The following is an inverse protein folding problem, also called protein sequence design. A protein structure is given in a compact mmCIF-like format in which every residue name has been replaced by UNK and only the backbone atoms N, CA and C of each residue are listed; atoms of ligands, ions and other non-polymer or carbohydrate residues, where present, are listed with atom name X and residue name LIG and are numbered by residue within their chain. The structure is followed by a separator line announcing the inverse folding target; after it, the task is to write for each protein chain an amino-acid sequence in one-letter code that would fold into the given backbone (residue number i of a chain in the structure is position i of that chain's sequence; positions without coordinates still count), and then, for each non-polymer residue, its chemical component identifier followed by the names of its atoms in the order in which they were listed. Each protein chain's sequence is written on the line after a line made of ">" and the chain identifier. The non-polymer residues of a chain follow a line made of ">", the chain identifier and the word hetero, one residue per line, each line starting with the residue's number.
data_IF_461082884390
#
_entry.id   IF_461082884390
#
_cell.length_a   1.000
_cell.length_b   1.000
_cell.length_c   1.000
_cell.angle_alpha   90.00
_cell.angle_beta   90.00
_cell.angle_gamma   90.00
#
_symmetry.space_group_name_H-M   'P 1'
#
loop_
_entity.id
_entity.type
_entity.pdbx_description
1 polymer ?
#
# COMPACT_ATOMS: atom_id res chain seq x y z
N UNK A 1 23.64 -17.21 -8.70
CA UNK A 1 23.27 -16.96 -7.24
C UNK A 1 22.39 -18.17 -6.68
N UNK A 2 23.32 -18.12 -4.84
CA UNK A 2 22.86 -19.28 -4.35
C UNK A 2 21.55 -18.85 -3.47
N UNK A 3 20.52 -18.75 -3.10
CA UNK A 3 19.51 -18.08 -2.24
C UNK A 3 19.76 -17.71 -1.59
N UNK A 4 20.04 -16.78 -0.51
CA UNK A 4 20.16 -16.59 1.08
C UNK A 4 19.20 -18.00 2.19
N UNK A 5 18.07 -17.92 1.44
CA UNK A 5 17.21 -19.38 2.68
C UNK A 5 16.45 -19.86 1.51
N UNK A 6 15.87 -20.86 1.73
CA UNK A 6 14.82 -21.71 1.21
C UNK A 6 13.36 -21.72 1.40
N UNK A 7 12.71 -21.89 0.85
CA UNK A 7 11.03 -22.36 0.56
C UNK A 7 11.02 -23.09 1.88
N UNK A 8 11.44 -24.05 2.75
CA UNK A 8 11.41 -24.37 4.02
C UNK A 8 11.48 -23.36 5.01
N UNK A 9 12.83 -22.90 4.82
CA UNK A 9 13.21 -21.54 5.79
C UNK A 9 11.81 -20.87 5.80
N UNK A 10 11.37 -20.29 5.11
CA UNK A 10 10.14 -19.14 5.16
C UNK A 10 8.87 -19.79 5.44
N UNK A 11 8.70 -21.22 5.08
CA UNK A 11 7.55 -22.12 5.78
C UNK A 11 7.54 -22.43 7.38
N UNK A 12 8.94 -22.65 7.69
CA UNK A 12 9.08 -22.30 9.03
C UNK A 12 8.54 -21.26 9.99
N UNK A 13 8.86 -20.09 9.30
CA UNK A 13 8.15 -18.91 9.88
C UNK A 13 6.82 -18.81 9.75
N UNK A 14 5.81 -19.13 9.07
CA UNK A 14 5.12 -18.52 8.92
C UNK A 14 4.10 -18.97 10.69
N UNK A 15 4.74 -20.40 10.94
CA UNK A 15 3.90 -20.67 12.18
C UNK A 15 4.35 -19.77 13.29
N UNK A 16 4.92 -18.56 13.51
CA UNK A 16 5.38 -17.88 14.27
C UNK A 16 4.43 -16.54 13.82
N UNK A 17 3.52 -16.59 13.04
CA UNK A 17 3.38 -15.04 12.69
C UNK A 17 1.87 -15.00 13.93
N UNK A 18 1.68 -13.75 14.10
CA UNK A 18 -0.28 -13.76 15.35
C UNK A 18 -0.32 -12.64 14.59
N UNK A 19 -1.70 -12.39 13.60
CA UNK A 19 -2.63 -11.35 13.17
C UNK A 19 -2.91 -10.19 14.00
N UNK A 20 -2.94 -9.20 13.95
CA UNK A 20 -3.32 -8.09 15.14
C UNK A 20 -4.05 -7.52 14.26
N UNK A 21 -5.35 -7.21 14.55
CA UNK A 21 -5.76 -6.18 13.90
C UNK A 21 -5.47 -4.88 14.24
N UNK A 22 -6.18 -3.57 13.52
CA UNK A 22 -5.44 -2.17 14.19
C UNK A 22 -6.15 -2.04 15.12
N UNK A 23 -5.57 -0.93 15.40
CA UNK A 23 -6.32 -0.23 16.92
C UNK A 23 -7.23 -0.98 18.00
N UNK A 24 -6.31 -2.46 18.11
CA UNK A 24 -6.31 -3.23 19.28
C UNK A 24 -4.57 -3.57 20.06
N UNK A 25 -4.98 -3.55 21.08
CA UNK A 25 -3.45 -3.35 22.40
C UNK A 25 -3.46 -5.17 22.29
N UNK A 26 -2.15 -4.77 21.63
CA UNK A 26 -1.22 -6.22 22.46
C UNK A 26 -0.13 -5.47 23.32
N UNK A 27 -0.44 -6.83 24.76
CA UNK A 27 0.42 -6.78 25.58
C UNK A 27 1.82 -7.67 25.52
N UNK A 28 2.73 -7.05 25.54
CA UNK A 28 3.68 -8.29 25.32
C UNK A 28 4.49 -8.45 26.84
N UNK A 29 4.01 -7.94 27.57
CA UNK A 29 4.15 -8.12 29.27
C UNK A 29 5.51 -7.40 29.74
N UNK A 30 5.69 -6.97 30.75
CA UNK A 30 6.71 -6.37 31.51
C UNK A 30 6.86 -4.83 30.99
N UNK A 31 5.78 -4.18 31.20
CA UNK A 31 5.35 -3.14 30.95
C UNK A 31 4.83 -2.57 29.44
N UNK A 32 5.09 -3.15 28.53
CA UNK A 32 5.29 -2.73 26.96
C UNK A 32 3.49 -3.10 26.48
N UNK A 33 3.31 -2.53 25.44
CA UNK A 33 2.09 -2.36 24.88
C UNK A 33 2.42 -2.24 23.89
N UNK A 34 1.22 -2.97 22.61
CA UNK A 34 1.64 -1.86 20.98
C UNK A 34 -0.05 -1.53 20.75
N UNK A 35 -0.38 -1.08 19.79
CA UNK A 35 -1.71 -0.80 18.96
C UNK A 35 -0.61 -0.23 17.84
N UNK A 36 -1.77 -1.12 16.57
CA UNK A 36 -1.11 -0.79 15.29
C UNK A 36 -1.85 -0.16 14.53
N UNK A 37 -1.53 1.01 13.91
CA UNK A 37 -2.11 1.85 13.25
C UNK A 37 -2.53 1.94 11.99
N UNK A 38 -3.21 2.39 10.84
CA UNK A 38 -2.64 2.40 9.32
C UNK A 38 -1.37 2.86 9.12
N UNK A 39 -0.88 2.96 7.94
CA UNK A 39 0.33 3.55 7.73
C UNK A 39 0.21 4.16 6.11
N UNK A 40 -1.28 3.37 5.55
CA UNK A 40 -1.37 4.21 4.33
C UNK A 40 -0.24 3.47 3.01
N UNK A 41 0.88 2.84 3.34
CA UNK A 41 1.98 2.93 2.40
C UNK A 41 1.80 1.56 1.70
N UNK A 42 1.68 0.45 1.89
CA UNK A 42 0.66 -0.51 1.35
C UNK A 42 -0.50 -1.05 1.97
N UNK A 43 -1.02 -1.85 1.38
CA UNK A 43 -1.87 -2.87 1.92
C UNK A 43 -1.66 -3.92 3.48
N UNK A 44 -2.34 -3.79 4.58
CA UNK A 44 -1.87 -3.86 5.75
C UNK A 44 -0.63 -3.30 6.58
N UNK A 45 0.28 -2.60 5.55
CA UNK A 45 1.18 -1.68 6.42
C UNK A 45 1.24 -0.45 7.26
N UNK A 46 1.56 -0.40 8.50
CA UNK A 46 1.54 -0.52 10.13
C UNK A 46 2.28 0.70 10.73
N UNK A 47 1.55 1.73 11.49
CA UNK A 47 2.75 2.18 12.57
C UNK A 47 2.36 1.92 13.58
N UNK A 48 3.80 1.83 14.43
CA UNK A 48 3.36 0.75 15.69
C UNK A 48 3.45 2.13 16.76
N UNK A 49 2.16 1.77 17.78
CA UNK A 49 2.28 2.99 18.69
C UNK A 49 2.38 1.92 19.95
N UNK A 50 3.71 1.95 20.57
CA UNK A 50 4.41 1.35 21.81
C UNK A 50 4.37 2.12 22.76
N UNK A 51 3.61 1.91 23.40
CA UNK A 51 3.44 2.61 25.03
C UNK A 51 4.48 1.60 25.89
N UNK A 52 5.62 1.92 26.72
CA UNK A 52 6.49 1.67 27.61
C UNK A 52 6.08 1.75 28.97
N UNK A 53 6.07 1.28 30.11
CA UNK A 53 5.98 1.86 31.43
C UNK A 53 7.38 1.06 31.90
N UNK A 54 8.18 2.02 32.77
CA UNK A 54 9.13 1.16 33.34
C UNK A 54 9.72 2.51 34.34
N UNK A 55 9.78 1.88 35.39
CA UNK A 55 9.99 2.98 36.69
C UNK A 55 9.12 3.98 37.18
N UNK A 56 7.77 3.39 37.26
CA UNK A 56 6.35 4.35 37.41
C UNK A 56 6.34 5.42 36.28
N UNK A 57 6.89 5.52 35.44
CA UNK A 57 6.80 6.61 34.24
C UNK A 57 6.68 5.58 32.82
N UNK A 58 5.67 6.19 31.86
CA UNK A 58 4.61 5.82 30.88
C UNK A 58 5.54 6.89 29.51
N UNK A 59 5.84 6.01 28.75
CA UNK A 59 6.67 6.81 27.46
C UNK A 59 5.93 6.22 26.19
N UNK A 60 5.03 6.91 25.31
CA UNK A 60 4.73 6.68 24.17
C UNK A 60 5.83 6.77 22.86
N UNK A 61 6.00 5.82 22.39
CA UNK A 61 7.09 5.88 20.92
C UNK A 61 6.22 5.24 19.98
N UNK A 62 6.25 6.07 18.50
CA UNK A 62 6.11 5.61 17.51
C UNK A 62 7.19 5.19 16.71
N UNK A 63 6.76 3.79 15.55
CA UNK A 63 7.33 3.37 15.18
C UNK A 63 6.93 3.48 13.53
N UNK A 64 7.57 4.50 12.67
CA UNK A 64 6.04 4.69 11.29
C UNK A 64 6.24 3.64 10.36
N UNK A 65 7.25 2.39 10.50
CA UNK A 65 7.28 1.57 8.78
C UNK A 65 7.82 3.08 8.15
N UNK A 66 7.29 2.20 6.78
CA UNK A 66 7.15 3.31 5.50
C UNK A 66 5.61 3.85 5.87
N UNK A 67 6.01 5.37 5.44
CA UNK A 67 4.50 6.16 5.66
C UNK A 67 4.17 6.13 4.00
N UNK A 68 3.17 6.22 4.10
CA UNK A 68 1.87 6.43 2.56
C UNK A 68 2.25 8.01 2.54
N UNK A 69 1.55 8.24 1.44
CA UNK A 69 1.23 9.63 0.80
C UNK A 69 -0.22 9.46 0.85
N UNK A 70 -1.27 10.43 1.91
CA UNK A 70 -2.34 10.87 1.25
C UNK A 70 -3.10 10.60 0.31
N UNK A 71 -4.55 10.45 -0.05
CA UNK A 71 -5.27 10.34 -1.27
C UNK A 71 -4.92 10.28 -2.20
N UNK A 72 -4.28 8.26 -1.73
CA UNK A 72 -3.70 7.66 -2.78
C UNK A 72 -4.99 6.21 -2.98
N UNK A 73 -4.60 6.28 -4.41
CA UNK A 73 -6.03 5.38 -4.42
C UNK A 73 -6.33 3.72 -3.61
N UNK A 74 -7.33 2.84 -3.06
CA UNK A 74 -6.94 2.25 -2.50
C UNK A 74 -6.86 1.78 -1.31
N UNK A 75 -5.90 2.33 -0.79
CA UNK A 75 -5.48 2.57 0.72
C UNK A 75 -5.77 3.50 1.53
N UNK A 76 -6.02 3.53 2.92
CA UNK A 76 -6.62 4.56 3.65
C UNK A 76 -5.21 5.13 3.85
N UNK A 77 -5.54 6.53 4.41
CA UNK A 77 -4.52 7.43 4.85
C UNK A 77 -3.83 7.45 6.05
N UNK A 78 -2.39 7.34 5.73
CA UNK A 78 -1.70 7.28 7.29
C UNK A 78 -2.79 7.89 8.70
N UNK A 79 -2.71 7.10 9.66
CA UNK A 79 -3.05 7.48 10.69
C UNK A 79 -2.54 8.83 10.85
N UNK A 80 -2.96 10.00 11.44
CA UNK A 80 -2.18 10.62 12.46
C UNK A 80 -2.40 10.92 13.70
N UNK A 81 -1.54 11.13 14.78
CA UNK A 81 -1.67 11.03 15.96
C UNK A 81 -1.22 12.62 16.51
N UNK A 82 -1.60 12.80 17.78
CA UNK A 82 -1.73 14.43 18.59
C UNK A 82 -0.40 14.14 19.67
N UNK A 83 -0.01 13.19 20.34
CA UNK A 83 1.25 13.02 20.88
C UNK A 83 1.69 11.80 20.48
N UNK A 84 3.47 12.02 21.22
CA UNK A 84 4.28 10.59 20.90
C UNK A 84 5.19 11.21 21.98
N UNK A 85 5.93 10.35 22.82
CA UNK A 85 7.50 10.98 23.90
C UNK A 85 8.51 11.32 22.86
N UNK A 86 8.21 10.20 21.49
CA UNK A 86 9.65 9.90 20.55
C UNK A 86 8.99 9.20 18.97
N UNK A 87 9.59 9.55 18.00
CA UNK A 87 9.07 8.97 17.08
C UNK A 87 10.47 8.74 16.28
N UNK A 88 10.00 7.41 15.65
CA UNK A 88 11.55 7.01 15.05
C UNK A 88 10.53 6.80 13.17
N UNK A 89 10.66 7.91 12.54
CA UNK A 89 10.10 7.93 10.86
C UNK A 89 11.48 7.30 10.25
N UNK A 90 10.93 7.10 9.01
CA UNK A 90 11.11 6.50 7.95
C UNK A 90 12.25 7.86 7.22
N UNK A 91 13.09 7.56 6.46
CA UNK A 91 13.37 8.89 5.70
C UNK A 91 13.67 8.94 4.36
N UNK A 92 13.04 7.83 3.42
CA UNK A 92 13.52 7.79 1.96
C UNK A 92 13.34 8.45 1.51
N UNK A 93 12.62 9.90 1.40
CA UNK A 93 12.42 11.29 1.12
C UNK A 93 13.28 12.36 2.01
N UNK A 94 13.83 12.49 2.91
CA UNK A 94 14.00 13.01 3.67
C UNK A 94 14.76 14.56 3.27
N UNK A 95 15.34 14.15 2.22
CA UNK A 95 16.11 15.35 1.46
C UNK A 95 15.74 15.58 0.16
N UNK A 96 14.29 15.84 0.00
CA UNK A 96 13.29 16.09 -1.40
C UNK A 96 12.32 16.79 -0.77
N UNK A 97 11.82 18.07 -1.65
CA UNK A 97 10.81 18.39 -1.67
C UNK A 97 9.72 18.05 -2.44
N UNK A 98 8.83 17.19 -2.48
CA UNK A 98 7.55 17.32 -3.24
C UNK A 98 7.48 18.20 -4.00
N UNK A 99 7.46 18.68 -5.49
CA UNK A 99 6.61 19.35 -6.21
C UNK A 99 5.19 18.92 -6.15
N UNK A 100 4.01 19.76 -6.40
CA UNK A 100 2.93 19.83 -6.72
C UNK A 100 3.09 18.92 -7.69
N UNK A 101 2.44 17.45 -7.87
CA UNK A 101 2.69 16.22 -8.60
C UNK A 101 1.57 16.98 -9.66
N UNK A 102 2.53 17.17 -11.20
CA UNK A 102 0.85 17.29 -12.55
C UNK A 102 0.51 15.86 -12.01
N UNK A 103 -1.14 15.68 -12.52
CA UNK A 103 -2.14 14.93 -12.06
C UNK A 103 -1.74 13.76 -12.51
N UNK A 104 -1.81 13.03 -11.72
CA UNK A 104 -0.79 11.97 -12.34
C UNK A 104 -2.17 10.85 -13.52
N UNK A 105 -3.33 10.84 -13.39
CA UNK A 105 -4.20 10.63 -14.50
C UNK A 105 -3.63 11.29 -15.97
N UNK A 106 -3.48 12.62 -15.96
CA UNK A 106 -2.98 13.64 -17.09
C UNK A 106 -1.55 12.80 -17.70
N UNK A 107 -0.57 12.71 -16.64
CA UNK A 107 0.67 11.84 -16.64
C UNK A 107 0.56 11.11 -17.81
N UNK A 108 0.67 9.70 -17.29
CA UNK A 108 -0.30 8.23 -17.47
C UNK A 108 -1.03 8.89 -18.91
N UNK A 109 -2.10 8.97 -19.17
CA UNK A 109 -2.53 9.45 -20.53
C UNK A 109 -1.74 9.57 -21.55
N UNK A 110 -1.05 11.01 -21.13
CA UNK A 110 -0.45 11.24 -21.74
C UNK A 110 0.90 10.25 -22.42
N UNK A 111 1.47 9.52 -21.42
CA UNK A 111 2.63 8.57 -21.97
C UNK A 111 1.67 7.33 -22.45
N UNK A 112 0.83 6.78 -22.48
CA UNK A 112 0.12 6.34 -23.06
C UNK A 112 0.01 6.52 -24.91
N UNK A 113 -0.87 7.33 -24.80
CA UNK A 113 -1.42 8.35 -25.81
C UNK A 113 -0.21 8.40 -26.73
N UNK A 114 0.61 8.78 -26.84
CA UNK A 114 1.81 9.72 -27.22
C UNK A 114 2.61 8.28 -27.78
N UNK A 115 2.85 7.03 -26.86
CA UNK A 115 3.60 6.22 -27.23
C UNK A 115 2.20 5.22 -28.20
N UNK A 116 1.49 5.05 -28.15
CA UNK A 116 0.60 4.44 -29.31
C UNK A 116 0.40 5.30 -30.28
N UNK A 117 0.18 6.40 -30.07
CA UNK A 117 0.36 7.27 -31.75
C UNK A 117 1.55 7.03 -32.11
N UNK A 118 3.19 6.93 -31.65
CA UNK A 118 4.77 6.21 -32.39
C UNK A 118 4.32 4.71 -32.47
N UNK A 119 3.10 4.12 -32.56
CA UNK A 119 3.32 2.36 -32.49
C UNK A 119 3.93 1.45 -31.87
N UNK A 120 4.10 2.46 -30.65
CA UNK A 120 5.38 1.41 -30.00
C UNK A 120 4.17 0.64 -28.09
N UNK A 121 5.01 0.10 -27.60
CA UNK A 121 4.70 -0.44 -26.24
C UNK A 121 4.90 0.39 -25.35
N UNK A 122 4.09 0.56 -23.94
CA UNK A 122 4.33 0.98 -22.72
C UNK A 122 4.86 -0.15 -22.09
N UNK A 123 6.27 -0.06 -21.05
CA UNK A 123 6.67 -1.36 -20.15
C UNK A 123 6.87 -0.51 -18.52
N UNK A 124 5.66 -0.95 -17.76
CA UNK A 124 5.95 -0.36 -16.38
C UNK A 124 6.91 -1.49 -15.45
N UNK A 125 7.93 -1.51 -15.28
CA UNK A 125 8.80 -2.21 -13.93
C UNK A 125 7.81 -1.99 -12.61
N UNK A 126 7.26 -2.72 -11.61
CA UNK A 126 6.79 -2.31 -10.72
C UNK A 126 6.85 -3.54 -9.47
N UNK A 127 6.90 -3.15 -8.15
CA UNK A 127 7.02 -3.92 -7.29
C UNK A 127 5.47 -4.65 -7.36
N UNK A 128 5.46 -6.16 -7.24
CA UNK A 128 3.94 -6.87 -7.20
C UNK A 128 2.82 -6.81 -6.31
N UNK A 129 3.22 -6.22 -4.93
CA UNK A 129 2.61 -5.67 -4.03
C UNK A 129 2.00 -3.93 -4.45
N UNK A 130 1.12 -3.52 -4.61
CA UNK A 130 0.82 -2.09 -4.22
C UNK A 130 0.58 -1.47 -5.52
N UNK A 131 1.82 -1.48 -5.72
CA UNK A 131 2.35 -0.46 -6.95
C UNK A 131 1.65 -0.40 -8.68
N UNK A 132 1.67 -2.32 -8.62
CA UNK A 132 0.93 -3.00 -9.70
C UNK A 132 -0.36 -2.45 -9.67
N UNK A 133 -1.23 -2.83 -8.60
CA UNK A 133 -2.53 -2.48 -8.27
C UNK A 133 -3.06 -1.39 -9.13
N UNK A 134 -2.10 -0.02 -7.79
CA UNK A 134 -2.39 1.54 -8.24
C UNK A 134 -2.26 1.73 -9.82
N UNK A 135 -1.15 1.12 -10.53
CA UNK A 135 -1.17 1.70 -11.97
C UNK A 135 -2.24 1.14 -12.73
N UNK A 136 -2.41 -0.39 -12.24
CA UNK A 136 -3.82 -0.77 -12.86
C UNK A 136 -5.04 -0.19 -12.58
N UNK A 137 -5.54 0.69 -11.52
CA UNK A 137 -7.03 1.54 -10.79
C UNK A 137 -6.43 2.77 -11.88
N UNK A 138 -5.62 3.40 -11.85
CA UNK A 138 -5.29 4.91 -12.95
C UNK A 138 -5.64 4.10 -15.06
N UNK A 139 -5.12 3.11 -14.84
CA UNK A 139 -5.49 2.29 -15.69
C UNK A 139 -7.40 2.19 -16.33
N UNK A 140 -7.55 1.32 -15.36
CA UNK A 140 -9.27 1.27 -15.65
C UNK A 140 -9.85 3.05 -15.27
N UNK A 141 -9.74 3.72 -14.61
CA UNK A 141 -9.97 4.76 -14.91
C UNK A 141 -9.93 5.71 -15.77
N UNK A 142 -8.88 5.80 -16.33
CA UNK A 142 -8.39 6.46 -17.76
C UNK A 142 -9.73 5.83 -18.92
N UNK A 143 -9.51 4.10 -19.21
CA UNK A 143 -10.34 3.48 -20.15
C UNK A 143 -11.85 4.06 -19.63
N UNK A 144 -12.55 4.21 -18.23
CA UNK A 144 -13.85 4.06 -18.05
C UNK A 144 -14.20 5.71 -18.89
N UNK A 145 -13.50 6.77 -18.80
CA UNK A 145 -13.36 8.10 -18.86
C UNK A 145 -13.33 8.57 -20.35
N UNK A 146 -12.90 7.51 -20.73
CA UNK A 146 -12.46 7.78 -22.53
C UNK A 146 -11.11 8.64 -22.70
N UNK A 147 -10.20 8.81 -21.60
CA UNK A 147 -9.25 9.65 -21.79
C UNK A 147 -7.67 8.39 -22.10
N UNK A 148 -8.56 7.54 -22.38
CA UNK A 148 -7.19 6.32 -23.47
C UNK A 148 -8.64 5.70 -23.98
N UNK A 149 -7.62 4.88 -25.15
CA UNK A 149 -8.72 3.88 -25.70
C UNK A 149 -8.05 2.97 -25.74
N UNK A 150 -9.62 1.78 -25.63
CA UNK A 150 -9.22 0.72 -25.23
C UNK A 150 -7.74 -0.04 -25.86
N UNK A 151 -7.33 -1.05 -25.18
CA UNK A 151 -5.63 -1.78 -25.36
C UNK A 151 -5.58 -2.89 -24.56
N UNK A 152 -4.18 -3.55 -25.30
CA UNK A 152 -4.14 -4.91 -24.32
C UNK A 152 -3.00 -4.90 -23.22
N UNK A 153 -3.86 -4.87 -22.10
CA UNK A 153 -3.07 -4.85 -20.82
C UNK A 153 -3.00 -6.19 -20.38
N UNK A 154 -0.96 -6.29 -20.17
CA UNK A 154 -0.85 -7.54 -19.34
C UNK A 154 -0.23 -6.94 -18.35
N UNK A 155 -0.81 -7.98 -17.13
CA UNK A 155 0.16 -8.35 -15.67
C UNK A 155 0.98 -9.59 -15.87
N UNK A 156 2.41 -9.10 -16.23
CA UNK A 156 3.31 -10.53 -16.57
C UNK A 156 3.61 -10.59 -15.05
N UNK A 157 3.08 -11.02 -13.95
CA UNK A 157 3.48 -11.41 -12.38
C UNK A 157 2.71 -12.51 -11.62
N UNK A 158 2.93 -14.04 -11.88
CA UNK A 158 2.09 -14.75 -10.97
C UNK A 158 1.74 -14.13 -9.55
N UNK A 159 2.94 -13.40 -8.88
CA UNK A 159 2.70 -12.63 -7.31
C UNK A 159 2.11 -11.50 -7.82
N UNK A 160 2.17 -10.75 -8.66
CA UNK A 160 1.14 -9.74 -8.42
C UNK A 160 -0.40 -10.06 -8.92
N UNK A 161 -0.73 -10.98 -9.51
CA UNK A 161 -1.67 -11.61 -9.74
C UNK A 161 -2.59 -12.54 -8.29
N UNK A 162 -1.54 -12.99 -7.75
CA UNK A 162 -1.90 -13.46 -6.02
C UNK A 162 -2.28 -12.30 -5.42
N UNK A 163 -1.68 -11.51 -5.08
CA UNK A 163 -1.71 -10.40 -4.29
C UNK A 163 -2.87 -9.61 -4.34
N UNK A 164 -3.64 -9.30 -6.21
CA UNK A 164 -4.75 -8.99 -6.52
C UNK A 164 -5.89 -9.16 -6.37
N UNK A 165 -5.21 -10.80 -5.42
CA UNK A 165 -7.03 -11.91 -4.69
C UNK A 165 -6.94 -11.49 -3.79
N UNK A 166 -5.36 -10.97 -2.59
CA UNK A 166 -5.73 -10.79 -1.27
C UNK A 166 -6.86 -9.61 -1.41
N UNK A 167 -5.99 -8.64 -1.89
CA UNK A 167 -6.81 -7.21 -2.18
C UNK A 167 -8.51 -7.71 -1.98
N UNK A 168 -8.79 -8.39 -2.96
CA UNK A 168 -10.09 -9.03 -3.10
C UNK A 168 -10.55 -9.66 -1.92
N UNK A 169 -9.95 -10.07 -0.94
CA UNK A 169 -10.51 -10.90 0.33
C UNK A 169 -10.52 -9.96 1.38
N UNK A 170 -10.09 -8.63 1.34
CA UNK A 170 -9.69 -8.18 2.30
C UNK A 170 -10.05 -6.25 2.22
N UNK A 171 -11.65 -6.60 1.34
CA UNK A 171 -12.45 -5.16 1.49
C UNK A 171 -12.07 -3.69 2.91
N UNK A 172 -11.81 -4.72 3.62
CA UNK A 172 -12.28 -3.67 5.12
C UNK A 172 -10.99 -3.20 5.36
N UNK A 173 -9.54 -3.21 4.74
CA UNK A 173 -8.64 -2.63 4.42
C UNK A 173 -8.80 -1.32 3.85
N UNK A 174 -9.29 -1.11 2.81
CA UNK A 174 -10.11 -0.24 1.60
C UNK A 174 -10.14 1.34 1.89
N UNK A 175 -9.92 2.34 1.64
CA UNK A 175 -10.35 3.23 1.72
C UNK A 175 -11.90 3.12 1.18
N UNK A 176 -12.69 4.55 1.69
CA UNK A 176 -14.02 4.89 1.30
C UNK A 176 -14.35 4.92 -0.15
N UNK A 177 -13.62 5.38 -0.64
CA UNK A 177 -14.00 5.22 -2.73
C UNK A 177 -13.77 4.12 -2.58
N UNK A 178 -12.95 3.59 -2.65
CA UNK A 178 -12.53 2.01 -3.22
C UNK A 178 -13.28 1.04 -2.92
N UNK A 179 -13.69 1.18 -1.38
CA UNK A 179 -15.22 -0.12 -1.07
C UNK A 179 -16.47 0.90 -1.58
N UNK A 180 -16.70 1.85 -2.27
CA UNK A 180 -17.88 2.37 -2.60
C UNK A 180 -17.80 1.58 -4.39
N UNK A 181 -16.21 1.91 -4.48
CA UNK A 181 -16.54 1.38 -6.14
C UNK A 181 -16.54 -0.07 -6.76
N UNK A 182 -16.70 -1.13 -5.36
CA UNK A 182 -16.21 -2.11 -5.04
C UNK A 182 -17.56 -2.63 -4.91
N UNK A 183 -18.40 -1.79 -4.32
CA UNK A 183 -19.88 -2.50 -4.02
C UNK A 183 -20.61 -2.07 -5.63
N UNK A 184 -20.01 -0.85 -5.92
CA UNK A 184 -20.90 -0.74 -7.43
C UNK A 184 -20.62 -1.56 -8.50
N UNK A 185 -20.17 -2.81 -8.23
CA UNK A 185 -19.66 -3.75 -9.52
C UNK A 185 -18.39 -2.90 -10.64
N UNK A 186 -17.98 -1.95 -10.04
CA UNK A 186 -16.36 -1.37 -10.52
C UNK A 186 -15.50 -1.77 -9.90
N UNK A 187 -15.24 -3.45 -10.11
CA UNK A 187 -14.02 -3.48 -9.66
C UNK A 187 -12.75 -3.03 -10.52
N UNK A 188 -12.14 -2.46 -9.54
CA UNK A 188 -11.02 -1.98 -9.97
C UNK A 188 -10.02 -2.88 -10.66
N UNK A 189 -10.23 -4.63 -10.60
CA UNK A 189 -9.46 -5.65 -11.10
C UNK A 189 -10.57 -5.98 -12.56
N UNK A 190 -11.33 -5.52 -12.87
CA UNK A 190 -12.09 -5.63 -13.86
C UNK A 190 -11.95 -5.51 -15.13
N UNK A 191 -11.00 -4.91 -15.35
CA UNK A 191 -10.84 -3.81 -16.62
C UNK A 191 -11.58 -4.50 -17.84
N UNK A 192 -12.24 -3.29 -18.60
CA UNK A 192 -13.36 -3.09 -19.59
C UNK A 192 -12.85 -4.31 -20.99
#
# INVERSE_FOLDING_TARGET
>A
MVPLYTIEDAKACIDRFESVPYREVVDFGNGVEATFYDAGHVLGSSIIRAKVRQNGQERIILFSGDIGRPDRPIVRDPTVFDRADYVLIESTYGDREHEDTEDIKKMISRVINSTKDAGGNVVVPSFALERSQEVLYYINELLHTGLIEPMKIFLDSPMASRITKVFKEHPELFDKEMTESVKNHQSLFDLP
#
